data_IF_233333564950
#
_entry.id   IF_233333564950
#
_cell.length_a   1.000
_cell.length_b   1.000
_cell.length_c   1.000
_cell.angle_alpha   90.00
_cell.angle_beta   90.00
_cell.angle_gamma   90.00
#
_symmetry.space_group_name_H-M   'P 1'
#
loop_
_entity.id
_entity.type
_entity.pdbx_description
1 polymer ?
#
# COMPACT_ATOMS: atom_id res chain seq x y z
N UNK A 1 10.20 -74.60 -6.06
CA UNK A 1 9.84 -74.29 -4.46
C UNK A 1 9.54 -72.98 -4.63
N UNK A 2 8.44 -72.09 -4.81
CA UNK A 2 8.39 -70.85 -5.26
C UNK A 2 6.98 -70.58 -4.81
N UNK A 3 6.14 -71.26 -4.39
CA UNK A 3 4.49 -71.01 -4.31
C UNK A 3 3.62 -70.25 -2.75
N UNK A 4 4.86 -70.83 -1.34
CA UNK A 4 4.93 -69.98 -0.28
C UNK A 4 5.48 -68.71 0.09
N UNK A 5 6.72 -68.93 -0.60
CA UNK A 5 7.59 -67.48 -0.49
C UNK A 5 6.43 -66.17 -1.13
N UNK A 6 5.77 -66.68 -2.65
CA UNK A 6 4.97 -65.40 -3.01
C UNK A 6 3.56 -65.43 -2.26
N UNK A 7 3.28 -66.40 -1.91
CA UNK A 7 1.57 -66.40 -0.88
C UNK A 7 1.89 -64.96 0.31
N UNK A 8 3.57 -65.32 1.05
CA UNK A 8 3.16 -64.67 2.29
C UNK A 8 4.10 -63.54 1.80
N UNK A 9 4.88 -63.68 0.91
CA UNK A 9 4.96 -61.65 0.53
C UNK A 9 4.05 -60.88 0.06
N UNK A 10 2.79 -61.63 -0.42
CA UNK A 10 1.23 -60.79 -1.29
C UNK A 10 0.89 -60.99 0.02
N UNK A 11 0.66 -61.37 0.43
CA UNK A 11 -0.22 -61.50 1.95
C UNK A 11 0.07 -60.09 2.84
N UNK A 12 1.46 -60.24 3.19
CA UNK A 12 2.31 -58.80 3.72
C UNK A 12 2.34 -57.90 3.19
N UNK A 13 2.89 -57.72 1.64
CA UNK A 13 2.61 -56.47 0.90
C UNK A 13 0.58 -56.15 1.05
N UNK A 14 -0.15 -56.57 1.09
CA UNK A 14 -1.45 -56.67 0.83
C UNK A 14 -1.89 -56.10 2.39
N UNK A 15 -1.64 -56.71 3.22
CA UNK A 15 -2.06 -55.73 4.78
C UNK A 15 -1.01 -54.82 4.98
N UNK A 16 0.46 -54.65 4.71
CA UNK A 16 0.92 -53.29 4.72
C UNK A 16 0.87 -52.36 3.92
N UNK A 17 0.15 -52.14 2.62
CA UNK A 17 -0.33 -51.72 1.94
C UNK A 17 -1.86 -50.76 2.71
N UNK A 18 -2.87 -52.04 3.19
CA UNK A 18 -4.16 -51.82 3.83
C UNK A 18 -3.77 -50.93 5.03
N UNK A 19 -2.72 -51.31 5.52
CA UNK A 19 -3.24 -50.43 7.16
C UNK A 19 -2.37 -49.38 6.67
N UNK A 20 -0.98 -48.88 5.95
CA UNK A 20 -0.72 -47.31 5.55
C UNK A 20 -2.02 -46.97 4.78
N UNK A 21 -2.46 -47.30 4.30
CA UNK A 21 -3.79 -46.57 3.58
C UNK A 21 -5.04 -46.34 4.35
N UNK A 22 -5.15 -47.05 5.11
CA UNK A 22 -6.35 -46.64 6.20
C UNK A 22 -5.97 -45.84 7.29
N UNK A 23 -4.26 -45.72 7.62
CA UNK A 23 -3.94 -44.90 8.64
C UNK A 23 -3.32 -43.48 8.36
N UNK A 24 -3.38 -43.14 7.14
CA UNK A 24 -3.23 -42.24 5.97
C UNK A 24 -4.31 -41.33 6.22
N UNK A 25 -5.70 -42.27 5.51
CA UNK A 25 -6.29 -41.62 5.69
C UNK A 25 -7.24 -41.32 6.43
N UNK A 26 -7.05 -42.07 8.04
CA UNK A 26 -7.52 -41.39 9.33
C UNK A 26 -6.88 -40.30 9.99
N UNK A 27 -5.80 -40.45 9.36
CA UNK A 27 -4.59 -39.00 10.06
C UNK A 27 -4.74 -37.81 9.21
N UNK A 28 -4.99 -38.07 8.09
CA UNK A 28 -5.63 -36.77 6.85
C UNK A 28 -6.90 -36.16 7.30
N UNK A 29 -7.66 -37.15 7.28
CA UNK A 29 -9.08 -36.47 7.69
C UNK A 29 -9.27 -36.11 9.17
N UNK A 30 -8.53 -36.58 10.06
CA UNK A 30 -8.57 -35.59 11.40
C UNK A 30 -7.90 -34.76 11.59
N UNK A 31 -6.61 -34.47 10.95
CA UNK A 31 -5.91 -33.73 10.94
C UNK A 31 -7.13 -32.31 9.76
N UNK A 32 -7.79 -32.40 8.53
CA UNK A 32 -8.55 -31.73 8.27
C UNK A 32 -9.53 -31.33 8.66
N UNK A 33 -9.89 -32.29 9.51
CA UNK A 33 -11.37 -31.39 10.24
C UNK A 33 -10.86 -30.98 11.66
N UNK A 34 -9.73 -30.70 11.86
CA UNK A 34 -9.25 -30.33 12.97
C UNK A 34 -8.47 -28.89 12.27
N UNK A 35 -8.20 -29.07 11.48
CA UNK A 35 -8.23 -27.65 10.53
C UNK A 35 -9.05 -26.91 9.88
N UNK A 36 -9.99 -27.83 9.46
CA UNK A 36 -11.19 -27.39 9.12
C UNK A 36 -12.41 -26.47 10.52
N UNK A 37 -12.37 -26.87 11.74
CA UNK A 37 -12.65 -26.64 12.92
C UNK A 37 -11.76 -25.36 13.74
N UNK A 38 -10.83 -25.63 13.39
CA UNK A 38 -9.46 -24.49 13.99
C UNK A 38 -9.66 -23.27 12.66
N UNK A 39 -9.57 -23.41 11.43
CA UNK A 39 -9.78 -22.16 10.51
C UNK A 39 -11.35 -22.21 10.39
N UNK A 40 -12.77 -22.82 11.12
CA UNK A 40 -13.78 -21.92 11.49
C UNK A 40 -13.67 -20.97 12.53
N UNK A 41 -13.24 -21.41 13.75
CA UNK A 41 -13.07 -20.63 14.61
C UNK A 41 -12.03 -19.45 14.60
N UNK A 42 -10.78 -19.79 13.77
CA UNK A 42 -9.59 -18.48 13.10
C UNK A 42 -10.54 -17.64 12.41
N UNK A 43 -11.11 -18.26 11.65
CA UNK A 43 -11.99 -17.38 10.93
C UNK A 43 -12.75 -16.38 11.64
N UNK A 44 -13.83 -16.78 12.47
CA UNK A 44 -14.51 -16.13 12.79
C UNK A 44 -14.02 -14.96 14.16
N UNK A 45 -12.81 -15.29 14.45
CA UNK A 45 -12.00 -14.61 15.06
C UNK A 45 -11.78 -13.55 14.25
N UNK A 46 -10.69 -13.64 13.06
CA UNK A 46 -10.23 -13.04 12.40
C UNK A 46 -10.88 -12.16 11.29
N UNK A 47 -11.94 -13.01 11.06
CA UNK A 47 -13.25 -12.16 10.65
C UNK A 47 -13.60 -11.15 12.04
N UNK A 48 -13.90 -10.82 12.85
CA UNK A 48 -13.60 -9.74 13.82
C UNK A 48 -12.99 -9.09 13.96
N UNK A 49 -11.73 -9.65 14.09
CA UNK A 49 -10.36 -9.03 14.06
C UNK A 49 -9.65 -8.58 13.13
N UNK A 50 -9.78 -8.61 11.64
CA UNK A 50 -9.57 -7.46 10.74
C UNK A 50 -11.13 -6.67 10.43
N UNK A 51 -11.97 -7.13 10.64
CA UNK A 51 -13.14 -5.97 10.36
C UNK A 51 -12.56 -5.18 11.60
N UNK A 52 -12.38 -5.24 12.72
CA UNK A 52 -12.36 -4.25 13.72
C UNK A 52 -10.77 -3.51 13.25
N UNK A 53 -9.77 -4.24 12.83
CA UNK A 53 -8.51 -3.74 12.34
C UNK A 53 -8.53 -2.67 11.44
N UNK A 54 -9.52 -2.89 10.18
CA UNK A 54 -9.70 -2.38 9.05
C UNK A 54 -10.53 -1.13 9.27
N UNK A 55 -11.80 -1.30 10.63
CA UNK A 55 -12.54 -0.20 10.92
C UNK A 55 -11.71 0.96 11.79
N UNK A 56 -10.89 0.00 12.97
CA UNK A 56 -9.90 1.19 13.49
C UNK A 56 -9.20 1.94 12.30
N UNK A 57 -8.55 1.20 11.76
CA UNK A 57 -7.44 2.05 10.63
C UNK A 57 -8.13 2.96 9.66
N UNK A 58 -9.42 2.96 9.23
CA UNK A 58 -10.06 3.87 8.23
C UNK A 58 -10.35 4.54 9.33
N UNK A 59 -10.72 4.74 10.73
CA UNK A 59 -11.44 5.52 11.89
C UNK A 59 -10.16 6.29 11.75
N UNK A 60 -9.02 5.63 12.14
CA UNK A 60 -7.57 6.84 12.39
C UNK A 60 -7.13 7.68 11.55
N UNK A 61 -7.36 6.74 9.93
CA UNK A 61 -6.69 7.75 8.70
C UNK A 61 -8.32 8.81 8.67
N UNK A 62 -9.53 8.49 8.87
CA UNK A 62 -10.41 9.88 8.49
C UNK A 62 -10.35 10.64 9.34
N UNK A 63 -9.99 10.47 10.63
CA UNK A 63 -9.82 11.19 12.14
C UNK A 63 -8.70 12.10 11.89
N UNK A 64 -7.70 11.43 11.31
CA UNK A 64 -6.57 11.72 11.20
C UNK A 64 -6.67 13.00 9.85
N UNK A 65 -7.05 12.36 8.63
CA UNK A 65 -7.57 13.67 7.99
C UNK A 65 -7.92 14.26 7.80
N UNK A 66 -9.64 14.53 9.03
CA UNK A 66 -10.57 15.49 9.47
C UNK A 66 -9.50 16.20 10.13
N UNK A 67 -8.69 15.99 11.39
CA UNK A 67 -8.10 16.46 12.12
C UNK A 67 -7.01 17.32 11.96
N UNK A 68 -6.61 17.08 10.97
CA UNK A 68 -5.38 18.39 9.98
C UNK A 68 -6.01 19.42 9.00
N UNK A 69 -7.33 18.45 8.79
CA UNK A 69 -8.28 19.92 8.31
C UNK A 69 -8.99 20.59 8.85
N UNK A 70 -9.20 20.70 9.97
CA UNK A 70 -10.20 21.31 11.37
C UNK A 70 -9.33 21.92 12.05
N UNK A 71 -8.24 20.91 13.21
CA UNK A 71 -7.14 21.90 13.60
C UNK A 71 -6.14 22.10 12.91
N UNK A 72 -5.91 23.47 12.45
CA UNK A 72 -5.17 23.87 11.73
C UNK A 72 -3.60 24.29 12.69
N UNK A 73 -4.64 25.04 13.75
CA UNK A 73 -3.78 25.56 14.73
C UNK A 73 -2.99 24.53 15.84
N UNK A 74 -3.17 23.01 16.16
CA UNK A 74 -2.71 22.88 17.02
C UNK A 74 -1.80 21.81 16.24
N UNK A 75 -1.86 21.72 15.03
CA UNK A 75 -1.62 20.80 14.30
C UNK A 75 -0.15 21.58 13.32
N UNK A 76 -0.51 22.72 13.84
CA UNK A 76 0.94 23.66 13.43
C UNK A 76 1.99 24.33 14.65
N UNK A 77 1.38 23.31 15.73
CA UNK A 77 2.45 23.43 16.96
C UNK A 77 2.99 21.76 16.56
N UNK A 78 2.29 20.94 16.49
CA UNK A 78 2.83 19.65 16.85
C UNK A 78 4.00 19.14 15.66
N UNK A 79 3.15 19.69 14.33
CA UNK A 79 3.85 19.72 12.94
C UNK A 79 4.26 21.15 12.51
N UNK A 80 4.59 21.88 13.49
CA UNK A 80 5.44 23.40 13.51
C UNK A 80 6.23 23.55 12.22
N UNK A 81 6.62 22.03 11.76
CA UNK A 81 7.16 22.21 10.39
C UNK A 81 6.65 21.68 9.11
N UNK A 82 5.10 21.96 9.16
CA UNK A 82 4.20 20.83 8.06
C UNK A 82 3.03 21.82 7.69
N UNK A 83 3.23 22.86 7.96
CA UNK A 83 1.16 23.62 7.81
C UNK A 83 0.88 24.51 7.30
N UNK A 84 1.41 25.21 6.40
CA UNK A 84 1.06 26.37 5.41
C UNK A 84 0.64 26.28 4.26
N UNK A 85 0.47 24.95 3.68
CA UNK A 85 -0.65 24.96 2.08
C UNK A 85 -1.95 24.46 1.81
N UNK A 86 -2.13 25.52 2.35
CA UNK A 86 -3.45 25.68 1.90
C UNK A 86 -5.00 25.28 0.34
N UNK A 87 -3.71 24.95 -0.27
CA UNK A 87 -3.93 24.83 -1.57
C UNK A 87 -3.64 23.23 -1.67
N UNK A 88 -2.50 22.84 -1.53
CA UNK A 88 -1.67 21.13 -1.97
C UNK A 88 -1.77 20.22 -0.88
N UNK A 89 -1.91 20.58 0.21
CA UNK A 89 -2.19 19.63 1.47
C UNK A 89 -3.36 19.37 0.95
N UNK A 90 -3.99 20.14 0.80
CA UNK A 90 -5.65 20.09 1.06
C UNK A 90 -6.19 19.01 0.31
N UNK A 91 -5.05 18.61 -0.56
CA UNK A 91 -5.56 17.85 -2.27
C UNK A 91 -4.78 16.51 -1.38
N UNK A 92 -3.81 16.44 -0.81
CA UNK A 92 -3.38 15.30 -0.35
C UNK A 92 -4.55 14.43 1.00
N UNK A 93 -4.59 15.39 1.82
CA UNK A 93 -5.49 15.26 2.91
C UNK A 93 -7.18 14.80 2.62
N UNK A 94 -7.59 15.73 1.28
CA UNK A 94 -8.55 14.85 0.52
C UNK A 94 -8.65 13.43 0.11
N UNK A 95 -7.39 13.12 -0.04
CA UNK A 95 -7.10 11.49 -0.45
C UNK A 95 -7.27 10.93 0.51
N UNK A 96 -6.56 11.72 1.92
CA UNK A 96 -6.75 10.43 2.40
C UNK A 96 -8.34 10.51 3.61
N UNK A 97 -9.04 11.10 3.28
CA UNK A 97 -10.33 11.08 4.02
C UNK A 97 -11.15 10.16 3.35
N UNK A 98 -10.78 10.42 1.64
CA UNK A 98 -11.68 10.01 0.41
C UNK A 98 -10.73 8.14 0.70
N UNK A 99 -9.96 7.97 0.92
CA UNK A 99 -9.49 7.01 1.06
C UNK A 99 -9.81 5.97 2.54
N UNK A 100 -9.64 6.91 3.48
CA UNK A 100 -10.25 6.49 5.21
C UNK A 100 -11.91 5.98 4.54
N UNK A 101 -12.36 7.07 4.01
CA UNK A 101 -13.84 6.94 3.93
C UNK A 101 -14.30 6.05 3.55
N UNK A 102 -13.63 5.46 2.48
CA UNK A 102 -14.06 4.43 1.59
C UNK A 102 -13.40 2.92 2.62
N UNK A 103 -12.43 3.18 3.10
CA UNK A 103 -11.80 1.50 3.95
C UNK A 103 -13.33 1.57 5.15
N UNK A 104 -13.43 2.60 5.40
CA UNK A 104 -14.70 2.23 6.94
C UNK A 104 -16.16 2.07 6.46
N UNK A 105 -16.29 2.86 5.31
CA UNK A 105 -17.58 2.51 4.66
C UNK A 105 -17.54 0.66 3.66
N UNK A 106 -16.55 0.24 3.31
CA UNK A 106 -15.75 -1.13 2.95
C UNK A 106 -15.88 -2.36 4.48
N UNK A 107 -15.47 -1.21 5.88
CA UNK A 107 -15.33 -2.24 6.81
C UNK A 107 -16.85 -2.27 7.35
N UNK A 108 -17.51 -1.61 7.60
CA UNK A 108 -18.98 -1.40 8.01
C UNK A 108 -20.10 -2.16 7.44
N UNK A 109 -19.55 -2.34 5.93
CA UNK A 109 -20.42 -3.27 4.75
C UNK A 109 -20.03 -4.55 5.21
N UNK A 110 -18.60 -5.12 5.31
CA UNK A 110 -17.92 -6.54 5.64
C UNK A 110 -18.71 -7.11 7.07
N UNK A 111 -18.67 -6.24 7.90
CA UNK A 111 -19.19 -6.66 9.36
C UNK A 111 -20.30 -6.72 9.32
N UNK A 112 -21.48 -5.46 8.98
CA UNK A 112 -23.11 -5.66 8.88
C UNK A 112 -23.17 -6.58 7.98
N UNK A 113 -23.18 -7.23 6.69
CA UNK A 113 -23.50 -8.32 5.93
C UNK A 113 -22.91 -9.32 6.95
N UNK A 114 -21.96 -9.67 7.38
CA UNK A 114 -21.30 -11.06 8.01
C UNK A 114 -22.65 -11.11 9.42
N UNK A 115 -22.75 -10.29 10.26
CA UNK A 115 -23.83 -10.10 11.07
C UNK A 115 -24.74 -10.09 11.15
N UNK A 116 -25.86 -9.45 10.39
CA UNK A 116 -27.07 -9.48 9.87
C UNK A 116 -26.81 -11.06 9.07
N UNK A 117 -26.16 -11.34 8.41
CA UNK A 117 -26.50 -12.32 7.65
C UNK A 117 -27.27 -12.22 5.56
N UNK A 118 -27.10 -10.47 5.58
CA UNK A 118 -27.96 -10.04 4.48
C UNK A 118 -26.78 -9.96 3.31
N UNK A 119 -27.84 -11.26 2.24
CA UNK A 119 -27.28 -11.32 1.01
C UNK A 119 -26.53 -10.29 0.54
N UNK A 120 -28.01 -9.25 0.08
CA UNK A 120 -27.50 -7.88 -0.52
C UNK A 120 -26.09 -7.61 -0.61
N UNK A 121 -26.35 -7.26 1.15
CA UNK A 121 -25.28 -5.86 1.48
C UNK A 121 -23.67 -7.34 1.14
N UNK A 122 -23.91 -8.48 1.26
CA UNK A 122 -22.22 -9.12 1.07
C UNK A 122 -22.31 -8.92 0.10
N UNK A 123 -23.08 -9.22 -1.26
CA UNK A 123 -23.13 -8.96 -2.42
C UNK A 123 -22.79 -7.53 -3.09
N UNK A 124 -22.79 -6.49 -2.63
CA UNK A 124 -22.79 -5.05 -2.82
C UNK A 124 -21.06 -4.90 -2.10
N UNK A 125 -20.62 -5.56 -0.88
CA UNK A 125 -19.27 -5.65 -0.61
C UNK A 125 -18.29 -6.35 -1.51
N UNK A 126 -19.00 -7.44 -1.75
CA UNK A 126 -18.01 -8.36 -3.06
C UNK A 126 -17.81 -7.47 -3.87
N UNK A 127 -18.50 -6.64 -4.82
CA UNK A 127 -18.57 -6.01 -6.21
C UNK A 127 -18.05 -4.76 -5.93
N UNK A 128 -17.75 -3.94 -5.03
CA UNK A 128 -17.11 -2.89 -4.84
C UNK A 128 -15.36 -3.51 -4.75
N UNK A 129 -15.10 -4.57 -3.76
CA UNK A 129 -13.63 -4.82 -3.68
C UNK A 129 -13.47 -5.51 -5.05
N UNK A 130 -14.14 -6.60 -6.12
CA UNK A 130 -14.05 -6.96 -7.17
C UNK A 130 -13.62 -5.34 -8.21
N UNK A 131 -14.32 -4.35 -7.91
CA UNK A 131 -14.43 -2.79 -8.97
C UNK A 131 -12.75 -2.46 -8.38
N UNK A 132 -12.38 -2.41 -6.93
CA UNK A 132 -11.54 -2.02 -6.35
C UNK A 132 -9.86 -2.95 -7.09
N UNK A 133 -10.16 -4.03 -7.03
CA UNK A 133 -9.35 -5.00 -7.81
C UNK A 133 -8.90 -4.97 -9.49
N UNK A 134 -10.15 -4.55 -10.22
CA UNK A 134 -9.66 -4.12 -11.63
C UNK A 134 -8.98 -3.10 -11.89
N UNK A 135 -9.42 -2.14 -10.83
CA UNK A 135 -8.59 -0.79 -11.05
C UNK A 135 -7.41 -0.94 -10.55
N UNK A 136 -7.23 -1.43 -9.62
CA UNK A 136 -5.21 -1.68 -8.95
C UNK A 136 -4.47 -2.45 -10.12
N UNK A 137 -5.34 -3.87 -11.03
CA UNK A 137 -4.62 -4.20 -11.67
C UNK A 137 -4.39 -3.45 -13.23
N UNK A 138 -5.56 -2.56 -13.86
CA UNK A 138 -5.47 -1.93 -14.39
C UNK A 138 -4.52 -0.51 -14.53
N UNK A 139 -4.31 -0.35 -13.20
CA UNK A 139 -3.06 1.21 -12.52
C UNK A 139 -1.89 0.52 -13.10
N UNK A 140 -1.52 -0.52 -11.99
CA UNK A 140 -0.25 -1.70 -12.34
C UNK A 140 -0.06 -1.73 -13.93
N UNK A 141 -0.77 -2.13 -14.86
CA UNK A 141 -0.51 -2.60 -15.95
C UNK A 141 -0.11 -1.07 -16.83
N UNK A 142 -0.89 0.04 -16.65
CA UNK A 142 -0.66 1.05 -17.11
C UNK A 142 0.59 1.76 -16.74
N UNK A 143 0.76 1.37 -15.97
CA UNK A 143 2.13 2.18 -14.59
C UNK A 143 3.24 1.64 -15.26
N UNK A 144 2.98 0.06 -15.24
CA UNK A 144 4.58 -1.05 -16.43
C UNK A 144 4.61 -0.19 -17.60
N UNK A 145 3.34 -0.46 -18.30
CA UNK A 145 3.38 -0.82 -19.76
C UNK A 145 4.07 0.71 -20.24
N UNK A 146 3.30 1.87 -19.54
CA UNK A 146 3.34 3.28 -19.89
C UNK A 146 4.63 4.30 -18.99
N UNK A 147 5.91 3.56 -18.37
CA UNK A 147 6.35 4.30 -17.52
C UNK A 147 6.69 5.77 -17.71
N UNK A 148 7.01 6.16 -19.00
CA UNK A 148 7.95 7.20 -19.69
C UNK A 148 6.16 8.04 -19.26
N UNK A 149 4.92 7.79 -19.19
CA UNK A 149 3.99 8.77 -19.18
C UNK A 149 3.94 9.24 -17.61
N UNK A 150 4.01 7.99 -17.24
CA UNK A 150 3.96 7.83 -15.66
C UNK A 150 5.00 8.98 -15.38
N UNK A 151 5.90 8.75 -15.40
CA UNK A 151 7.02 10.20 -14.97
C UNK A 151 6.31 11.22 -15.61
N UNK A 152 6.40 11.64 -16.99
CA UNK A 152 6.01 12.78 -17.66
C UNK A 152 4.76 13.66 -16.23
N UNK A 153 4.16 12.84 -16.26
CA UNK A 153 2.54 13.32 -14.50
C UNK A 153 3.60 13.50 -13.81
N UNK A 154 4.56 12.70 -13.24
CA UNK A 154 5.26 13.08 -12.06
C UNK A 154 6.20 14.51 -11.94
N UNK A 155 7.10 14.19 -13.21
CA UNK A 155 7.66 15.34 -13.39
C UNK A 155 7.00 16.61 -13.71
N UNK A 156 6.08 16.87 -14.23
CA UNK A 156 5.33 18.29 -14.38
C UNK A 156 4.83 19.03 -12.87
N UNK A 157 4.06 17.66 -11.98
CA UNK A 157 3.70 17.82 -10.98
C UNK A 157 4.28 18.54 -9.64
N UNK A 158 5.91 17.69 -9.66
CA UNK A 158 7.01 17.67 -8.68
C UNK A 158 7.60 19.18 -8.77
N UNK A 159 8.38 19.33 -10.16
CA UNK A 159 8.63 20.93 -10.26
C UNK A 159 7.93 21.95 -10.39
N UNK A 160 6.52 21.47 -10.68
CA UNK A 160 5.20 22.86 -10.55
C UNK A 160 5.84 23.29 -8.81
N UNK A 161 5.38 22.05 -7.70
CA UNK A 161 5.43 22.54 -7.08
C UNK A 161 7.22 22.77 -6.33
N UNK A 162 8.24 22.31 -6.40
CA UNK A 162 9.37 22.66 -6.33
C UNK A 162 9.70 24.32 -6.66
N UNK A 163 8.86 24.80 -7.76
CA UNK A 163 9.27 25.96 -8.51
C UNK A 163 8.29 27.33 -7.45
N UNK A 164 7.52 26.88 -7.09
CA UNK A 164 5.98 27.90 -6.58
C UNK A 164 6.03 27.90 -5.16
N UNK A 165 6.84 26.56 -4.06
CA UNK A 165 6.54 26.32 -3.20
C UNK A 165 7.11 26.41 -2.16
N UNK A 166 8.59 25.77 -3.04
CA UNK A 166 10.06 25.64 -2.21
C UNK A 166 10.69 27.13 -1.70
N UNK A 167 10.85 27.51 -0.54
CA UNK A 167 11.07 28.61 -0.33
C UNK A 167 10.36 29.52 0.49
N UNK A 168 8.81 29.35 -0.35
CA UNK A 168 7.57 29.87 0.20
C UNK A 168 6.72 29.65 1.66
N UNK A 169 6.56 28.06 1.45
CA UNK A 169 6.36 27.21 2.39
C UNK A 169 7.16 26.38 2.97
N UNK A 170 7.33 26.55 4.46
CA UNK A 170 8.65 25.86 5.45
C UNK A 170 8.35 24.23 5.27
N UNK A 171 6.83 23.86 5.39
CA UNK A 171 6.38 22.51 5.16
C UNK A 171 7.36 21.67 3.58
N UNK A 172 7.23 22.45 2.01
CA UNK A 172 7.81 21.96 1.53
C UNK A 172 9.71 21.88 1.38
N UNK A 173 9.85 23.16 1.58
CA UNK A 173 11.21 23.51 1.97
C UNK A 173 11.58 22.39 2.94
N UNK A 174 11.18 21.77 4.26
CA UNK A 174 11.61 20.99 4.92
C UNK A 174 11.61 19.81 4.37
N UNK A 175 10.66 18.96 3.73
CA UNK A 175 10.30 17.83 3.12
C UNK A 175 11.23 17.18 1.88
N UNK A 176 11.48 18.87 0.98
CA UNK A 176 12.74 18.47 0.21
C UNK A 176 14.32 18.74 0.42
N UNK A 177 14.51 19.34 2.05
CA UNK A 177 15.46 19.47 2.03
C UNK A 177 16.36 18.54 3.01
N UNK A 178 15.58 17.45 3.56
CA UNK A 178 15.16 16.20 4.14
C UNK A 178 15.55 15.24 2.89
N UNK A 179 14.37 15.34 2.03
CA UNK A 179 14.85 14.31 0.79
C UNK A 179 16.26 14.34 0.02
N UNK A 180 16.59 15.35 -0.09
CA UNK A 180 17.53 16.26 -1.30
C UNK A 180 19.01 15.85 -0.43
N UNK A 181 18.71 15.85 0.63
CA UNK A 181 19.98 15.79 1.92
C UNK A 181 20.35 14.00 1.94
N UNK A 182 18.81 13.17 2.28
CA UNK A 182 18.81 11.57 2.74
C UNK A 182 19.12 10.76 1.13
N UNK A 183 18.77 11.58 0.04
CA UNK A 183 18.85 10.97 -1.35
C UNK A 183 20.20 11.55 -1.97
N UNK A 184 21.03 12.47 -1.38
CA UNK A 184 22.37 12.93 -1.86
C UNK A 184 21.79 13.57 -3.37
N UNK A 185 20.52 14.30 -3.76
CA UNK A 185 20.36 14.39 -4.81
C UNK A 185 19.59 16.27 -5.24
N UNK A 186 19.77 17.16 -6.06
CA UNK A 186 19.18 18.39 -5.91
C UNK A 186 17.95 18.59 -7.34
N UNK A 187 16.64 18.98 -6.38
CA UNK A 187 16.12 19.22 -7.62
C UNK A 187 15.16 18.11 -7.73
N UNK A 188 13.86 18.19 -8.54
CA UNK A 188 13.11 16.75 -9.26
C UNK A 188 13.93 16.10 -9.99
N UNK A 189 14.46 16.54 -10.84
CA UNK A 189 15.15 16.09 -11.94
C UNK A 189 16.64 16.58 -12.11
N UNK A 190 16.84 18.10 -11.61
CA UNK A 190 18.04 18.95 -11.99
C UNK A 190 17.81 20.28 -10.95
N UNK A 191 18.90 20.41 -10.45
CA UNK A 191 19.44 21.60 -10.04
C UNK A 191 18.37 23.12 -10.73
N UNK A 192 18.18 22.97 -12.67
CA UNK A 192 17.70 23.76 -12.84
C UNK A 192 15.92 24.11 -12.35
N UNK A 193 15.39 23.33 -11.98
CA UNK A 193 14.01 23.13 -11.03
C UNK A 193 13.71 24.70 -10.22
N UNK A 194 15.08 25.07 -9.88
CA UNK A 194 14.95 26.28 -9.05
C UNK A 194 15.24 27.38 -9.94
N UNK A 195 15.64 27.00 -10.97
CA UNK A 195 15.82 28.46 -11.75
C UNK A 195 14.21 28.94 -12.31
N UNK A 196 14.17 29.83 -11.70
CA UNK A 196 13.28 31.08 -12.08
C UNK A 196 12.09 30.89 -10.95
N UNK A 197 12.18 29.63 -9.78
CA UNK A 197 11.90 29.97 -8.98
C UNK A 197 11.40 31.39 -7.39
N UNK A 198 10.33 30.79 -6.72
CA UNK A 198 10.13 31.53 -5.89
C UNK A 198 11.32 31.60 -5.22
N UNK A 199 12.78 30.50 -4.50
CA UNK A 199 13.57 30.81 -3.72
C UNK A 199 14.47 31.77 -4.56
N UNK A 200 14.78 31.02 -5.81
CA UNK A 200 15.91 32.02 -6.63
C UNK A 200 15.69 33.49 -6.60
N UNK A 201 14.06 33.63 -6.83
CA UNK A 201 13.78 35.04 -6.34
C UNK A 201 14.10 36.31 -5.39
N UNK A 202 13.67 35.24 -4.35
CA UNK A 202 14.00 35.34 -2.57
C UNK A 202 15.59 35.33 -2.54
N UNK A 203 16.45 34.95 -3.00
CA UNK A 203 17.78 33.78 -2.83
C UNK A 203 18.67 35.05 -3.51
N UNK A 204 18.52 36.03 -3.93
CA UNK A 204 19.18 36.92 -5.40
C UNK A 204 19.60 35.61 -6.38
N UNK A 205 19.10 34.76 -6.90
CA UNK A 205 19.48 34.03 -7.68
C UNK A 205 20.44 32.64 -7.31
N UNK A 206 20.40 32.67 -5.90
CA UNK A 206 20.99 31.92 -5.35
C UNK A 206 20.51 30.32 -5.21
N UNK A 207 20.77 29.10 -4.96
CA UNK A 207 20.31 27.62 -5.53
C UNK A 207 20.39 27.09 -3.72
N UNK A 208 19.39 26.06 -3.55
CA UNK A 208 19.67 25.48 -1.97
C UNK A 208 21.59 24.67 -2.29
N UNK A 209 21.82 24.92 -0.40
CA UNK A 209 22.62 24.36 -0.21
C UNK A 209 23.15 22.86 -0.73
N UNK A 210 22.06 21.76 -0.73
CA UNK A 210 21.94 20.63 -1.49
C UNK A 210 22.48 20.03 -3.01
N UNK A 211 22.44 21.24 -3.33
CA UNK A 211 23.02 21.40 -5.21
C UNK A 211 24.01 21.27 -5.08
N UNK A 212 25.01 22.61 -3.69
CA UNK A 212 26.40 22.03 -3.64
C UNK A 212 27.16 21.27 -2.95
N UNK A 213 27.61 20.91 -3.40
CA UNK A 213 28.78 20.11 -2.40
C UNK A 213 30.03 20.53 -1.28
N UNK A 214 29.80 21.79 -1.40
CA UNK A 214 30.17 22.63 -0.03
C UNK A 214 29.54 23.07 0.38
N UNK A 215 29.02 22.99 1.31
CA UNK A 215 28.71 24.14 2.15
C UNK A 215 28.24 25.76 2.38
N UNK A 216 29.35 25.85 1.12
CA UNK A 216 29.27 27.48 1.08
C UNK A 216 28.35 28.10 0.86
N UNK A 217 27.56 28.41 1.83
CA UNK A 217 26.31 29.83 0.91
C UNK A 217 27.33 30.95 0.93
N UNK A 218 26.80 31.77 -0.48
CA UNK A 218 25.63 31.32 -1.04
C UNK A 218 25.88 30.26 -2.27
N UNK A 219 24.87 29.32 -2.51
CA UNK A 219 25.40 28.22 -3.94
C UNK A 219 25.00 29.19 -5.01
N UNK A 220 25.80 29.28 -6.13
CA UNK A 220 25.80 30.03 -6.97
C UNK A 220 25.16 28.79 -8.49
N UNK A 221 24.85 29.16 -9.58
CA UNK A 221 24.39 28.32 -10.56
C UNK A 221 25.49 27.96 -11.21
N UNK A 222 26.88 28.53 -10.91
CA UNK A 222 28.02 27.96 -11.76
C UNK A 222 28.78 26.50 -10.78
N UNK A 223 28.20 26.84 -9.03
CA UNK A 223 28.72 25.71 -8.27
C UNK A 223 27.55 24.59 -8.22
N UNK A 224 26.13 24.59 -8.47
CA UNK A 224 25.50 23.41 -8.57
C UNK A 224 25.74 23.12 -10.14
N UNK A 225 26.16 23.45 -11.04
CA UNK A 225 26.52 23.25 -12.29
C UNK A 225 28.16 22.46 -11.91
N UNK A 226 28.81 22.59 -11.73
CA UNK A 226 30.06 22.05 -11.16
C UNK A 226 29.70 20.54 -10.09
N UNK A 227 29.20 21.04 -9.49
CA UNK A 227 28.79 19.60 -8.52
C UNK A 227 27.89 18.90 -9.04
N UNK A 228 27.33 18.65 -10.29
CA UNK A 228 26.67 17.94 -11.06
C UNK A 228 25.78 16.78 -10.29
N UNK A 229 25.37 17.18 -9.51
CA UNK A 229 24.62 16.37 -8.72
C UNK A 229 23.18 15.78 -9.14
N UNK A 230 22.54 14.77 -9.03
CA UNK A 230 21.64 13.83 -9.89
C UNK A 230 21.03 14.32 -9.12
N UNK A 231 19.70 14.49 -10.21
CA UNK A 231 18.25 14.68 -9.63
C UNK A 231 17.46 13.17 -8.59
N UNK A 232 16.36 14.02 -7.71
CA UNK A 232 15.99 12.92 -6.78
C UNK A 232 15.38 11.63 -7.49
N UNK A 233 14.53 12.63 -8.70
CA UNK A 233 13.49 11.22 -9.33
C UNK A 233 14.75 9.91 -9.62
N UNK A 234 15.67 10.03 -10.33
CA UNK A 234 16.84 8.93 -10.72
C UNK A 234 17.06 8.59 -9.13
N UNK A 235 17.59 8.71 -8.41
CA UNK A 235 18.38 8.70 -7.15
C UNK A 235 16.79 7.79 -6.51
N UNK A 236 15.42 8.13 -6.64
CA UNK A 236 14.63 7.42 -5.90
C UNK A 236 14.32 6.28 -6.65
N UNK A 237 14.57 6.37 -8.11
CA UNK A 237 14.39 5.07 -8.90
C UNK A 237 15.37 4.01 -8.52
N UNK A 238 16.47 4.41 -8.33
CA UNK A 238 17.36 3.46 -7.95
C UNK A 238 17.24 2.63 -6.31
N UNK A 239 16.55 3.74 -5.72
CA UNK A 239 16.23 3.54 -4.65
C UNK A 239 14.88 2.28 -4.40
N UNK A 240 14.17 2.83 -5.22
CA UNK A 240 12.91 1.41 -5.46
C UNK A 240 13.62 0.15 -6.26
N UNK A 241 14.12 0.21 -7.00
CA UNK A 241 14.89 -0.80 -8.20
C UNK A 241 15.51 -1.71 -6.76
N UNK A 242 16.22 -1.39 -6.13
CA UNK A 242 16.76 -2.07 -5.03
C UNK A 242 15.75 -2.46 -3.96
N UNK A 243 14.77 -1.81 -3.63
CA UNK A 243 13.60 -2.48 -3.00
C UNK A 243 12.65 -3.00 -3.73
N UNK A 244 12.90 -3.54 -4.82
CA UNK A 244 11.75 -3.65 -5.54
C UNK A 244 11.07 -5.19 -5.21
N UNK A 245 11.57 -5.98 -4.70
CA UNK A 245 10.67 -7.04 -4.29
C UNK A 245 9.87 -6.70 -3.07
N UNK A 246 10.31 -5.81 -2.29
CA UNK A 246 9.69 -5.43 -1.07
C UNK A 246 8.20 -4.46 -1.68
N UNK A 247 8.41 -4.30 -2.69
CA UNK A 247 7.45 -3.35 -2.98
C UNK A 247 6.37 -4.53 -3.44
N UNK A 248 6.87 -4.92 -4.78
CA UNK A 248 6.03 -6.11 -5.27
C UNK A 248 5.49 -6.79 -4.34
N UNK A 249 6.38 -7.56 -3.28
CA UNK A 249 5.57 -8.45 -2.17
C UNK A 249 4.62 -8.03 -1.37
N UNK A 250 4.41 -6.11 -1.08
CA UNK A 250 3.32 -5.79 -0.70
C UNK A 250 2.47 -5.67 -1.30
N UNK A 251 2.48 -5.17 -2.94
CA UNK A 251 1.20 -5.26 -4.01
C UNK A 251 0.78 -6.21 -3.97
N UNK A 252 1.36 -7.46 -4.50
CA UNK A 252 0.96 -9.04 -3.97
C UNK A 252 0.51 -9.17 -3.24
N UNK A 253 0.81 -8.73 -1.92
CA UNK A 253 -0.34 -9.22 -0.49
C UNK A 253 -1.95 -8.16 -0.21
N UNK A 254 -1.50 -6.98 -1.18
CA UNK A 254 -2.82 -6.70 -0.69
C UNK A 254 -3.73 -7.26 -2.20
N UNK A 255 -3.34 -7.51 -3.10
CA UNK A 255 -4.32 -8.23 -4.05
C UNK A 255 -4.31 -9.56 -3.35
N UNK A 256 -3.50 -10.29 -3.25
CA UNK A 256 -3.88 -11.47 -2.38
C UNK A 256 -5.17 -11.60 -0.90
N UNK A 257 -5.03 -10.60 -0.45
CA UNK A 257 -6.35 -9.95 0.57
C UNK A 257 -7.20 -9.97 0.07
N UNK A 258 -7.34 -8.56 -0.76
CA UNK A 258 -8.67 -8.62 -1.87
C UNK A 258 -9.40 -9.95 -2.41
N UNK A 259 -8.39 -10.75 -2.86
CA UNK A 259 -9.02 -12.58 -3.50
C UNK A 259 -9.79 -12.90 -2.54
N UNK A 260 -8.93 -12.87 -1.40
CA UNK A 260 -9.18 -14.07 -0.15
C UNK A 260 -10.54 -13.46 0.77
N UNK A 261 -10.98 -11.65 0.75
CA UNK A 261 -12.44 -11.10 1.25
C UNK A 261 -13.08 -11.67 -0.04
N UNK A 262 -13.01 -11.40 -1.39
CA UNK A 262 -13.92 -11.84 -2.12
C UNK A 262 -14.50 -13.78 -2.21
N UNK A 263 -13.45 -14.46 -1.83
CA UNK A 263 -13.60 -15.66 -1.72
C UNK A 263 -14.68 -15.79 -0.25
N UNK A 264 -14.35 -15.19 1.05
CA UNK A 264 -15.39 -15.69 1.76
C UNK A 264 -16.38 -14.92 1.73
N UNK A 265 -16.40 -13.70 1.01
CA UNK A 265 -17.58 -13.04 0.75
C UNK A 265 -18.51 -14.23 -0.01
N UNK A 266 -18.61 -14.62 -0.92
CA UNK A 266 -18.87 -15.29 -1.98
C UNK A 266 -19.49 -16.79 -1.15
N UNK A 267 -18.68 -17.23 -0.29
CA UNK A 267 -18.81 -18.33 0.40
C UNK A 267 -19.95 -18.62 1.32
N UNK A 268 -19.81 -16.94 2.20
CA UNK A 268 -20.88 -16.78 3.16
C UNK A 268 -22.24 -16.52 2.70
N UNK A 269 -22.39 -15.99 1.03
CA UNK A 269 -23.40 -15.85 0.86
C UNK A 269 -24.13 -16.97 -0.08
N UNK A 270 -23.22 -18.01 -0.24
CA UNK A 270 -23.92 -19.72 -0.36
C UNK A 270 -24.22 -20.17 0.72
N UNK A 271 -23.68 -19.97 1.36
CA UNK A 271 -24.24 -20.64 3.12
C UNK A 271 -25.68 -20.43 3.23
N UNK A 272 -25.59 -18.78 3.11
CA UNK A 272 -26.96 -18.17 3.80
C UNK A 272 -27.91 -18.45 2.54
N UNK A 273 -27.56 -18.69 1.33
CA UNK A 273 -28.23 -19.09 0.40
C UNK A 273 -29.04 -20.79 0.32
N UNK A 274 -28.01 -21.58 0.60
CA UNK A 274 -28.72 -22.60 1.32
C UNK A 274 -29.34 -22.93 3.04
N UNK A 275 -29.67 -22.13 3.62
CA UNK A 275 -29.90 -22.09 4.76
C UNK A 275 -30.97 -21.58 5.16
N UNK A 276 -31.40 -20.61 3.76
CA UNK A 276 -33.22 -20.05 3.95
C UNK A 276 -33.76 -20.61 3.04
N UNK A 277 -33.39 -21.13 1.76
CA UNK A 277 -34.17 -22.26 1.05
C UNK A 277 -34.57 -23.58 2.05
#
# INVERSE_FOLDING_TARGET
MCIPCVCVCVCVCVCVCVCVCVCVCVCVCVCVCVCVCVCVCVCACVRVCVCVCFQLGGLTLLGVGIWVRVDKGLFLQVLSPFSTLDTQFVNVCFFCIAIGGVLVLLGVLGCCGAHKGSKCLLLLFFSIILIIFIAEVAAGTVALAYSSFAEGILKAWATLVLKNQYGSDPVVTKIWNSTMTELNCCGFTNYTDFTDSYYSEQSEGSYPPSCCQLDTAPCSQQQAWHSAVQGCFEQLLKALQKHANIVGGIAVGIGGLEVAAMLVSMYLYCYLDNNVS
#
